data_IF_379760619330
#
_entry.id   IF_379760619330
#
_cell.length_a   1.000
_cell.length_b   1.000
_cell.length_c   1.000
_cell.angle_alpha   90.00
_cell.angle_beta   90.00
_cell.angle_gamma   90.00
#
_symmetry.space_group_name_H-M   'P 1'
#
loop_
_entity.id
_entity.type
_entity.pdbx_description
1 polymer ?
#
# COMPACT_ATOMS: atom_id res chain seq x y z
N UNK A 1 -19.23 11.31 -11.20
CA UNK A 1 -18.57 11.28 -11.76
C UNK A 1 -18.03 9.95 -12.21
N UNK A 2 -18.00 10.00 -13.90
CA UNK A 2 -17.35 9.04 -14.34
C UNK A 2 -15.57 8.47 -14.24
N UNK A 3 -15.32 7.58 -14.12
CA UNK A 3 -13.66 7.30 -14.38
C UNK A 3 -13.65 6.03 -15.16
N UNK A 4 -12.71 5.51 -15.50
CA UNK A 4 -11.75 4.41 -16.22
C UNK A 4 -10.74 4.28 -15.01
N UNK A 5 -10.63 2.88 -14.29
CA UNK A 5 -9.36 2.99 -13.86
C UNK A 5 -8.20 2.62 -14.32
N UNK A 6 -6.90 3.24 -14.32
CA UNK A 6 -5.88 2.29 -14.70
C UNK A 6 -5.18 1.36 -13.79
N UNK A 7 -5.81 1.64 -12.00
CA UNK A 7 -4.71 0.62 -11.79
C UNK A 7 -5.61 -0.03 -10.82
N UNK A 8 -5.87 -1.08 -10.60
CA UNK A 8 -6.85 -2.08 -9.27
C UNK A 8 -6.85 -0.64 -8.22
N UNK A 9 -7.92 -0.64 -7.70
CA UNK A 9 -8.34 0.18 -6.56
C UNK A 9 -9.25 -0.87 -5.53
N UNK A 10 -9.01 -1.31 -4.37
CA UNK A 10 -9.26 -2.61 -3.72
C UNK A 10 -10.70 -2.28 -3.09
N UNK A 11 -11.21 -0.78 -3.15
CA UNK A 11 -12.34 0.15 -2.98
C UNK A 11 -13.59 -0.25 -4.15
N UNK A 12 -13.11 -0.03 -5.89
CA UNK A 12 -13.66 0.10 -6.59
C UNK A 12 -13.45 -0.68 -7.63
N UNK A 13 -12.68 -1.53 -8.26
CA UNK A 13 -12.53 -2.34 -9.09
C UNK A 13 -11.18 -2.27 -9.64
N UNK A 14 -11.47 -3.08 -10.64
CA UNK A 14 -10.30 -3.74 -11.30
C UNK A 14 -9.44 -3.03 -12.67
N UNK A 15 -8.41 -2.76 -12.95
CA UNK A 15 -8.25 -2.03 -14.66
C UNK A 15 -9.06 -1.81 -15.67
N UNK A 16 -9.74 -1.00 -16.18
CA UNK A 16 -10.48 -0.71 -17.12
C UNK A 16 -11.84 -0.58 -17.03
N UNK A 17 -12.12 -1.08 -15.60
CA UNK A 17 -13.61 -0.71 -14.89
C UNK A 17 -13.73 0.64 -15.16
N UNK A 18 -15.03 1.09 -15.49
CA UNK A 18 -15.64 2.31 -15.78
C UNK A 18 -16.21 2.26 -14.29
N UNK A 19 -16.05 3.43 -13.40
CA UNK A 19 -16.90 3.71 -12.11
C UNK A 19 -17.20 5.09 -11.99
N UNK A 20 -18.57 5.04 -11.47
CA UNK A 20 -18.99 6.47 -10.83
C UNK A 20 -18.57 6.40 -9.60
N UNK A 21 -17.70 7.60 -9.16
CA UNK A 21 -17.25 8.00 -7.85
C UNK A 21 -17.92 9.68 -7.20
N UNK A 22 -18.02 9.73 -6.15
CA UNK A 22 -17.64 11.19 -5.81
C UNK A 22 -16.74 12.23 -6.50
N UNK A 23 -17.20 13.17 -7.08
CA UNK A 23 -16.46 14.47 -7.49
C UNK A 23 -15.54 14.83 -6.77
N UNK A 24 -15.27 14.95 -5.38
CA UNK A 24 -14.26 15.10 -4.65
C UNK A 24 -13.51 14.25 -4.45
N UNK A 25 -13.50 13.02 -5.15
CA UNK A 25 -12.64 11.58 -4.68
C UNK A 25 -12.03 11.66 -6.03
N UNK A 26 -12.37 11.65 -7.15
CA UNK A 26 -12.04 11.44 -8.53
C UNK A 26 -11.15 12.91 -8.36
N UNK A 27 -11.13 13.95 -8.28
CA UNK A 27 -10.23 15.40 -8.08
C UNK A 27 -9.62 15.17 -7.37
N UNK A 28 -9.40 15.19 -6.32
CA UNK A 28 -8.55 15.09 -5.27
C UNK A 28 -7.46 13.66 -5.22
N UNK A 29 -8.06 12.77 -5.26
CA UNK A 29 -7.29 11.47 -5.32
C UNK A 29 -6.85 10.53 -6.42
N UNK A 30 -7.87 10.51 -7.38
CA UNK A 30 -8.04 9.82 -8.18
C UNK A 30 -7.52 10.07 -9.22
N UNK A 31 -7.75 10.98 -10.06
CA UNK A 31 -6.89 11.86 -11.21
C UNK A 31 -5.46 12.58 -11.00
N UNK A 32 -5.23 12.99 -9.99
CA UNK A 32 -3.40 13.49 -9.33
C UNK A 32 -2.74 12.95 -9.44
N UNK A 33 -3.43 11.60 -8.67
CA UNK A 33 -2.39 10.10 -8.18
C UNK A 33 -2.11 9.22 -9.99
N UNK A 34 -2.79 9.92 -11.04
CA UNK A 34 -3.05 8.98 -12.05
C UNK A 34 -3.81 7.38 -12.05
N UNK A 35 -4.30 7.44 -11.19
CA UNK A 35 -4.90 5.84 -10.81
C UNK A 35 -6.35 6.02 -11.88
N UNK A 36 -6.86 7.06 -12.36
CA UNK A 36 -8.01 6.67 -13.32
C UNK A 36 -7.72 7.59 -14.01
N UNK A 37 -9.18 7.21 -15.47
CA UNK A 37 -9.13 8.82 -16.55
C UNK A 37 -10.41 8.80 -16.42
N UNK A 38 -10.96 9.77 -16.86
CA UNK A 38 -12.16 10.46 -17.00
C UNK A 38 -12.81 9.58 -18.06
N UNK A 39 -13.87 9.12 -17.98
CA UNK A 39 -14.67 8.44 -18.90
C UNK A 39 -15.05 9.53 -19.84
N UNK A 40 -14.14 9.64 -21.14
CA UNK A 40 -14.52 10.55 -22.36
C UNK A 40 -14.30 9.36 -23.13
N UNK A 41 -14.64 9.62 -24.99
CA UNK A 41 -14.65 8.84 -25.77
C UNK A 41 -13.09 8.62 -26.41
N UNK A 42 -12.37 9.75 -26.11
CA UNK A 42 -10.55 10.05 -26.38
C UNK A 42 -10.08 8.90 -25.58
N UNK A 43 -10.24 9.12 -23.68
CA UNK A 43 -9.68 8.26 -23.23
C UNK A 43 -9.68 6.98 -22.76
N UNK A 44 -10.86 6.32 -23.66
CA UNK A 44 -11.50 4.94 -23.76
C UNK A 44 -10.64 4.46 -24.79
N UNK A 45 -10.51 5.39 -26.03
CA UNK A 45 -9.43 4.69 -27.24
C UNK A 45 -7.93 4.30 -26.44
N UNK A 46 -7.71 5.48 -26.22
CA UNK A 46 -6.44 5.44 -25.56
C UNK A 46 -6.18 4.70 -24.24
N UNK A 47 -7.06 4.14 -23.52
CA UNK A 47 -7.29 2.94 -22.27
C UNK A 47 -7.47 1.97 -23.18
N UNK A 48 -7.67 1.69 -24.32
CA UNK A 48 -7.39 0.15 -24.84
C UNK A 48 -6.32 -0.19 -25.65
N UNK A 49 -5.45 1.21 -26.34
CA UNK A 49 -4.92 1.07 -26.97
C UNK A 49 -3.38 0.73 -26.02
N UNK A 50 -3.38 1.28 -24.44
CA UNK A 50 -2.63 0.59 -23.42
C UNK A 50 -2.95 -0.08 -22.51
N UNK A 51 -3.69 -0.84 -22.87
CA UNK A 51 -4.47 -1.90 -21.82
C UNK A 51 -3.64 -3.10 -21.59
N UNK A 52 -2.89 -3.72 -22.55
CA UNK A 52 -2.17 -4.78 -22.48
C UNK A 52 -0.81 -4.08 -21.97
N UNK A 53 -0.33 -2.82 -22.23
CA UNK A 53 0.72 -2.53 -21.73
C UNK A 53 1.02 -2.34 -19.91
N UNK A 54 -0.61 -1.72 -19.33
CA UNK A 54 -0.78 -1.18 -18.26
C UNK A 54 -1.14 -2.68 -17.46
N UNK A 55 -1.91 -3.66 -18.14
CA UNK A 55 -2.20 -4.95 -17.39
C UNK A 55 -0.40 -5.59 -17.12
N UNK A 56 0.21 -5.29 -18.48
CA UNK A 56 1.45 -6.23 -18.21
C UNK A 56 2.67 -5.36 -16.93
N UNK A 57 2.50 -3.85 -16.73
CA UNK A 57 3.27 -3.33 -15.76
C UNK A 57 2.63 -3.71 -14.32
N UNK A 58 1.28 -3.80 -14.46
CA UNK A 58 0.55 -4.02 -12.73
C UNK A 58 0.75 -5.29 -12.66
N UNK A 59 1.02 -6.78 -13.50
CA UNK A 59 1.64 -7.82 -13.35
C UNK A 59 2.92 -8.31 -13.00
N UNK A 60 3.92 -7.20 -13.21
CA UNK A 60 5.23 -7.02 -13.11
C UNK A 60 5.55 -6.17 -11.49
N UNK A 61 4.87 -5.16 -11.43
CA UNK A 61 5.27 -4.90 -10.23
C UNK A 61 3.90 -5.43 -8.96
N UNK A 62 3.55 -5.92 -9.22
CA UNK A 62 2.69 -7.39 -8.42
C UNK A 62 3.72 -8.51 -8.22
N UNK A 63 4.11 -9.05 -8.95
CA UNK A 63 4.90 -10.30 -9.01
C UNK A 63 6.49 -9.42 -7.83
N UNK A 64 6.95 -8.08 -8.46
CA UNK A 64 7.57 -7.78 -7.66
C UNK A 64 8.02 -7.81 -6.25
N UNK A 65 6.31 -7.06 -5.50
CA UNK A 65 6.10 -7.04 -4.35
C UNK A 65 5.92 -8.57 -3.63
N UNK A 66 5.90 -8.80 -4.19
CA UNK A 66 5.02 -10.86 -3.77
C UNK A 66 6.90 -11.24 -3.59
N UNK A 67 7.50 -10.76 -4.36
CA UNK A 67 8.75 -11.45 -4.25
C UNK A 67 9.41 -10.76 -2.79
N UNK A 68 9.46 -9.29 -2.80
CA UNK A 68 9.81 -8.64 -1.58
C UNK A 68 9.48 -8.94 -0.66
N UNK A 69 8.04 -9.45 -0.17
CA UNK A 69 7.12 -9.63 0.86
C UNK A 69 7.59 -10.84 1.46
N UNK A 70 7.41 -12.29 0.13
CA UNK A 70 8.55 -13.50 0.97
C UNK A 70 10.05 -13.60 1.54
N UNK A 71 10.63 -12.34 1.47
CA UNK A 71 11.46 -11.90 1.66
C UNK A 71 11.45 -11.54 3.38
N UNK A 72 10.42 -11.29 3.83
CA UNK A 72 9.57 -10.58 5.16
C UNK A 72 8.89 -11.81 5.98
N UNK A 73 8.57 -12.77 5.37
CA UNK A 73 7.67 -13.83 5.61
C UNK A 73 9.19 -14.98 6.58
N UNK A 74 8.41 -14.53 7.60
CA UNK A 74 9.68 -15.41 9.07
C UNK A 74 10.84 -14.21 9.69
N UNK A 75 10.65 -13.24 9.19
CA UNK A 75 11.11 -12.51 9.73
C UNK A 75 10.83 -11.89 11.51
N UNK A 76 12.06 -12.18 11.84
CA UNK A 76 11.27 -12.06 13.31
C UNK A 76 12.87 -10.68 14.22
N UNK A 77 12.09 -9.64 14.77
CA UNK A 77 12.53 -8.51 15.11
C UNK A 77 12.31 -8.44 16.88
N UNK A 78 13.41 -8.02 17.21
CA UNK A 78 13.75 -8.01 18.61
C UNK A 78 13.99 -6.46 19.41
N UNK A 79 12.57 -6.16 19.73
CA UNK A 79 12.94 -4.63 19.96
C UNK A 79 13.22 -4.38 21.36
N UNK A 80 14.24 -4.19 22.26
CA UNK A 80 14.29 -3.97 23.86
C UNK A 80 13.84 -2.48 23.81
N UNK A 81 12.69 -2.73 25.00
CA UNK A 81 12.60 -1.46 25.59
C UNK A 81 11.84 -1.50 26.94
N UNK A 82 12.26 -0.42 27.64
CA UNK A 82 11.94 -0.09 28.86
C UNK A 82 10.42 -1.30 29.44
N UNK A 83 10.33 -1.55 30.29
CA UNK A 83 8.83 -2.45 31.27
C UNK A 83 8.46 -2.26 32.48
N UNK A 84 7.71 -1.92 32.85
CA UNK A 84 7.24 -1.93 33.99
C UNK A 84 6.81 -3.20 34.82
N UNK A 85 7.05 -3.60 35.93
CA UNK A 85 7.07 -5.03 36.45
C UNK A 85 5.75 -5.99 35.50
N UNK A 86 4.70 -4.72 35.72
CA UNK A 86 3.03 -5.68 35.13
C UNK A 86 3.30 -5.97 33.62
N UNK A 87 4.50 -6.14 32.67
CA UNK A 87 5.03 -5.80 31.84
C UNK A 87 3.97 -5.02 30.76
N UNK A 88 3.72 -3.59 31.05
CA UNK A 88 3.54 -2.43 30.28
C UNK A 88 4.58 -1.68 29.91
N UNK A 89 5.21 -1.01 28.85
CA UNK A 89 6.26 -0.71 28.51
C UNK A 89 5.80 0.93 28.50
N UNK A 90 6.98 1.89 29.26
CA UNK A 90 6.79 2.99 28.99
C UNK A 90 7.14 3.78 27.90
N UNK A 91 7.26 3.39 27.04
CA UNK A 91 7.33 3.64 25.37
C UNK A 91 6.82 2.55 24.44
N UNK A 92 5.26 3.03 24.25
CA UNK A 92 4.69 2.34 22.92
C UNK A 92 5.60 2.16 21.72
N UNK A 93 5.83 0.79 21.52
CA UNK A 93 6.46 0.58 19.72
C UNK A 93 5.63 0.93 18.85
N UNK A 94 6.16 2.18 18.25
CA UNK A 94 5.41 2.57 16.86
C UNK A 94 5.92 1.85 15.41
N UNK A 95 5.29 2.12 14.24
CA UNK A 95 5.53 2.29 13.21
C UNK A 95 7.14 2.38 12.89
N UNK A 96 7.73 3.32 13.36
CA UNK A 96 8.85 4.24 13.31
C UNK A 96 9.90 2.97 13.25
N UNK A 97 9.73 2.65 15.12
CA UNK A 97 10.75 1.98 15.65
C UNK A 97 10.84 -0.04 14.60
N UNK A 98 9.76 0.01 14.56
CA UNK A 98 9.62 -1.00 13.14
C UNK A 98 10.61 -1.16 12.16
N UNK A 99 10.21 -0.39 11.51
CA UNK A 99 10.85 0.30 10.24
C UNK A 99 12.44 0.50 10.45
N UNK A 100 12.61 1.26 11.27
CA UNK A 100 14.34 1.10 11.68
C UNK A 100 14.56 -0.11 12.46
N UNK A 101 14.51 -1.43 12.85
CA UNK A 101 14.42 -2.31 13.26
C UNK A 101 14.82 -3.21 12.00
N UNK A 102 13.33 -3.42 11.03
CA UNK A 102 13.82 -4.04 9.63
C UNK A 102 15.23 -3.46 8.91
N UNK A 103 15.04 -1.89 8.97
CA UNK A 103 16.51 -1.64 8.24
C UNK A 103 17.87 -1.68 8.90
N UNK A 104 18.05 -2.02 10.33
CA UNK A 104 19.19 -2.36 10.84
C UNK A 104 19.35 -3.89 10.80
N UNK A 105 18.20 -4.63 9.81
CA UNK A 105 18.66 -6.12 9.72
C UNK A 105 18.99 -6.70 8.35
N UNK A 106 18.87 -5.11 7.22
CA UNK A 106 19.42 -4.78 5.83
C UNK A 106 18.13 -5.04 5.20
N UNK A 107 16.60 -5.06 5.27
CA UNK A 107 15.45 -4.85 5.78
C UNK A 107 14.95 -3.72 4.73
N UNK A 108 14.88 -3.18 3.66
CA UNK A 108 14.37 -2.33 3.16
C UNK A 108 12.59 -2.42 2.99
N UNK A 109 11.93 -1.27 4.40
CA UNK A 109 10.49 -1.25 4.40
C UNK A 109 10.39 -0.03 4.98
N UNK A 110 9.00 0.39 3.86
CA UNK A 110 8.85 1.87 3.74
C UNK A 110 7.77 1.98 4.79
N UNK A 111 7.42 2.92 5.91
CA UNK A 111 6.09 2.83 6.52
C UNK A 111 5.03 2.86 6.56
N UNK A 112 4.87 3.38 4.54
CA UNK A 112 3.23 3.11 4.66
C UNK A 112 3.19 1.64 4.26
N UNK A 113 4.05 0.50 4.50
CA UNK A 113 3.98 -0.31 4.07
C UNK A 113 3.60 -1.39 5.54
N UNK A 114 3.69 -0.75 6.33
CA UNK A 114 3.90 -1.41 7.63
C UNK A 114 2.29 -0.96 8.32
N UNK A 115 1.39 -1.91 8.22
CA UNK A 115 -0.34 -1.50 9.21
C UNK A 115 -0.60 -2.14 10.41
N UNK A 116 -0.24 -1.01 11.40
CA UNK A 116 0.01 -1.43 12.74
C UNK A 116 -1.51 -0.46 13.29
N UNK A 117 -2.38 -1.44 13.49
CA UNK A 117 -3.58 -1.00 13.93
C UNK A 117 -3.51 -0.16 15.33
N UNK A 118 -2.51 -0.84 16.21
CA UNK A 118 -2.23 0.10 17.91
C UNK A 118 -0.98 -0.52 18.13
N UNK A 119 -0.33 0.85 18.17
CA UNK A 119 1.07 0.89 18.64
C UNK A 119 1.30 -0.08 20.28
N UNK A 120 2.20 -0.78 19.67
CA UNK A 120 2.43 -2.24 20.93
C UNK A 120 3.10 -1.33 22.30
N UNK A 121 2.23 -1.70 23.66
CA UNK A 121 2.22 -1.43 24.62
C UNK A 121 2.75 -2.56 25.63
N UNK A 122 2.72 -3.33 25.28
CA UNK A 122 3.40 -4.88 26.20
C UNK A 122 4.37 -5.37 25.69
N UNK A 123 5.07 -6.01 26.35
CA UNK A 123 5.84 -6.69 26.38
C UNK A 123 5.10 -7.69 25.98
N UNK A 124 6.10 -8.67 25.04
CA UNK A 124 5.18 -10.13 24.12
C UNK A 124 6.20 -10.73 22.79
N UNK A 125 6.02 -11.71 22.56
CA UNK A 125 6.00 -12.25 21.16
C UNK A 125 4.65 -11.61 20.29
#
# INVERSE_FOLDING_TARGET
MDIILLERVGSLGNIGDVVTVKDGFARNFLLPNKKALRANAANKKVFEENRERLEAENAERRDAAAKEGKKLDNVTIELIRQASQTGQLYGSVAVRDIVAALEERGETVTKKQVVLERPIKAIGM
#
